data_IF_052206480802
#
_entry.id   IF_052206480802
#
_cell.length_a   1.000
_cell.length_b   1.000
_cell.length_c   1.000
_cell.angle_alpha   90.00
_cell.angle_beta   90.00
_cell.angle_gamma   90.00
#
_symmetry.space_group_name_H-M   'P 1'
#
loop_
_entity.id
_entity.type
_entity.pdbx_description
1 polymer ?
#
# COMPACT_ATOMS: atom_id res chain seq x y z
N UNK A 1 -7.57 -5.83 26.11
CA UNK A 1 -7.20 -5.15 24.54
C UNK A 1 -7.82 -5.06 23.78
N UNK A 2 -8.71 -6.41 23.20
CA UNK A 2 -9.86 -6.38 21.96
C UNK A 2 -11.21 -5.34 22.48
N UNK A 3 -11.26 -4.94 23.44
CA UNK A 3 -12.52 -4.24 23.20
C UNK A 3 -12.16 -2.69 22.74
N UNK A 4 -11.12 -2.63 23.18
CA UNK A 4 -11.02 -1.12 23.37
C UNK A 4 -10.23 -1.10 21.50
N UNK A 5 -9.56 -1.73 21.26
CA UNK A 5 -9.57 -1.68 19.83
C UNK A 5 -10.71 -1.57 18.85
N UNK A 6 -11.64 -2.24 19.62
CA UNK A 6 -13.14 -2.23 18.67
C UNK A 6 -13.94 -1.19 19.32
N UNK A 7 -13.84 -0.56 20.22
CA UNK A 7 -14.32 0.74 20.52
C UNK A 7 -13.43 2.26 19.97
N UNK A 8 -12.28 2.35 19.55
CA UNK A 8 -12.03 2.85 18.79
C UNK A 8 -12.34 3.36 17.73
N UNK A 9 -12.53 2.00 16.65
CA UNK A 9 -12.65 1.55 15.51
C UNK A 9 -14.16 2.51 15.17
N UNK A 10 -15.19 1.60 16.41
CA UNK A 10 -16.43 2.57 15.95
C UNK A 10 -16.63 4.01 15.80
N UNK A 11 -15.29 4.58 17.38
CA UNK A 11 -15.56 6.06 17.07
C UNK A 11 -14.86 6.34 16.10
N UNK A 12 -14.04 6.28 15.68
CA UNK A 12 -13.26 6.50 14.03
C UNK A 12 -14.50 6.29 12.88
N UNK A 13 -15.15 5.23 13.37
CA UNK A 13 -16.36 5.34 11.92
C UNK A 13 -17.30 6.12 11.83
N UNK A 14 -17.53 6.87 13.56
CA UNK A 14 -18.70 7.94 13.69
C UNK A 14 -18.04 8.98 13.29
N UNK A 15 -16.94 9.45 13.93
CA UNK A 15 -16.16 10.68 13.44
C UNK A 15 -16.28 10.97 11.74
N UNK A 16 -16.05 9.73 11.12
CA UNK A 16 -16.15 9.64 8.99
C UNK A 16 -17.44 10.15 8.68
N UNK A 17 -18.53 9.28 9.34
CA UNK A 17 -19.70 9.60 9.13
C UNK A 17 -20.28 11.17 9.58
N UNK A 18 -19.56 12.11 10.89
CA UNK A 18 -20.33 13.09 10.46
C UNK A 18 -19.34 14.16 10.27
N UNK A 19 -18.20 13.92 9.69
CA UNK A 19 -17.18 15.30 9.23
C UNK A 19 -17.45 14.89 7.69
N UNK A 20 -17.82 15.65 6.94
CA UNK A 20 -18.08 15.59 5.59
C UNK A 20 -16.58 15.97 4.58
N UNK A 21 -15.74 16.55 5.25
CA UNK A 21 -14.31 16.47 4.97
C UNK A 21 -13.99 14.93 4.67
N UNK A 22 -13.78 14.58 6.05
CA UNK A 22 -13.39 12.33 5.94
C UNK A 22 -14.03 11.95 5.85
N UNK A 23 -15.48 12.34 5.14
CA UNK A 23 -16.44 11.65 4.10
C UNK A 23 -15.93 11.80 2.55
N UNK A 24 -15.25 12.81 2.55
CA UNK A 24 -15.02 13.02 0.66
C UNK A 24 -13.89 12.11 1.07
N UNK A 25 -12.98 12.43 1.76
CA UNK A 25 -11.42 11.49 1.59
C UNK A 25 -11.69 9.96 1.74
N UNK A 26 -12.34 9.71 2.60
CA UNK A 26 -12.64 8.38 2.37
C UNK A 26 -13.16 7.83 1.09
N UNK A 27 -14.29 8.58 0.47
CA UNK A 27 -14.96 8.31 -0.49
C UNK A 27 -14.20 8.23 -1.80
N UNK A 28 -12.92 9.28 -1.91
CA UNK A 28 -12.04 9.42 -2.94
C UNK A 28 -10.82 7.94 -2.54
N UNK A 29 -10.86 7.50 -0.99
CA UNK A 29 -9.93 6.76 -1.24
C UNK A 29 -10.47 4.68 -1.77
N UNK A 30 -11.67 5.01 -1.12
CA UNK A 30 -12.31 3.83 -1.46
C UNK A 30 -12.42 3.80 -3.56
N UNK A 31 -13.14 4.78 -3.86
CA UNK A 31 -12.57 4.89 -5.36
C UNK A 31 -11.40 4.03 -5.94
N UNK A 32 -10.13 5.00 -5.56
CA UNK A 32 -9.20 4.83 -6.29
C UNK A 32 -8.89 3.25 -5.75
N UNK A 33 -8.96 2.59 -4.45
CA UNK A 33 -8.99 1.53 -4.41
C UNK A 33 -9.64 0.66 -5.14
N UNK A 34 -10.79 0.61 -5.82
CA UNK A 34 -11.86 -0.16 -6.55
C UNK A 34 -10.82 -0.44 -7.84
N UNK A 35 -10.23 0.57 -7.95
CA UNK A 35 -9.37 0.70 -9.53
C UNK A 35 -8.61 -0.79 -9.70
N UNK A 36 -7.91 -0.44 -8.03
CA UNK A 36 -6.83 -2.13 -8.26
C UNK A 36 -7.36 -3.51 -7.41
N UNK A 37 -8.71 -3.57 -7.04
CA UNK A 37 -8.78 -4.47 -5.74
C UNK A 37 -9.15 -5.33 -7.11
N UNK A 38 -9.42 -5.65 -8.23
CA UNK A 38 -9.14 -6.75 -9.31
C UNK A 38 -7.89 -6.40 -9.98
N UNK A 39 -6.99 -5.89 -9.96
CA UNK A 39 -5.65 -5.91 -11.08
C UNK A 39 -4.60 -6.35 -10.15
N UNK A 40 -4.12 -7.28 -10.33
CA UNK A 40 -2.90 -8.23 -9.97
C UNK A 40 -1.74 -7.05 -9.52
N UNK A 41 -1.08 -7.19 -8.93
CA UNK A 41 -0.01 -6.77 -8.07
C UNK A 41 1.20 -7.05 -9.08
N UNK A 42 1.96 -6.13 -9.15
CA UNK A 42 2.70 -5.74 -10.44
C UNK A 42 4.04 -6.70 -9.10
N UNK A 43 4.96 -7.60 -9.76
CA UNK A 43 5.69 -7.88 -8.52
C UNK A 43 7.16 -6.82 -8.58
N UNK A 44 8.29 -6.27 -8.08
CA UNK A 44 9.21 -5.80 -8.15
C UNK A 44 10.33 -6.72 -7.87
N UNK A 45 10.86 -6.39 -9.74
CA UNK A 45 11.52 -7.29 -10.40
C UNK A 45 13.03 -6.69 -9.89
N UNK A 46 13.98 -7.64 -9.94
CA UNK A 46 15.38 -7.79 -10.13
C UNK A 46 15.48 -6.90 -11.31
N UNK A 47 15.35 -6.83 -12.49
CA UNK A 47 15.32 -6.18 -14.15
C UNK A 47 15.44 -5.08 -13.09
N UNK A 48 14.27 -4.23 -13.11
CA UNK A 48 13.58 -2.63 -12.72
C UNK A 48 14.18 -2.23 -12.23
N UNK A 49 14.67 -3.15 -10.48
CA UNK A 49 15.58 -2.61 -9.52
C UNK A 49 17.31 -2.02 -10.17
N UNK A 50 17.56 -3.12 -11.36
CA UNK A 50 19.08 -3.22 -11.50
C UNK A 50 18.70 -1.89 -12.66
N UNK A 51 17.89 -1.47 -13.66
CA UNK A 51 17.97 -0.39 -14.36
C UNK A 51 18.50 1.09 -13.81
N UNK A 52 18.64 1.14 -12.49
CA UNK A 52 19.26 2.59 -11.43
C UNK A 52 20.62 2.13 -12.12
N UNK A 53 21.08 1.40 -12.02
CA UNK A 53 22.77 1.42 -11.72
C UNK A 53 22.88 1.27 -13.35
N UNK A 54 22.03 0.50 -14.68
CA UNK A 54 22.80 0.51 -15.60
C UNK A 54 22.38 1.94 -16.63
N UNK A 55 21.59 2.45 -16.42
CA UNK A 55 20.39 3.59 -17.55
C UNK A 55 20.60 4.71 -16.21
N UNK A 56 20.28 5.09 -14.78
CA UNK A 56 20.12 5.85 -13.73
C UNK A 56 18.23 6.36 -14.11
N UNK A 57 17.53 5.16 -15.19
CA UNK A 57 16.38 5.27 -14.69
C UNK A 57 15.93 4.60 -13.24
N UNK A 58 14.94 5.64 -12.30
CA UNK A 58 13.89 4.87 -10.98
C UNK A 58 12.92 4.49 -11.11
N UNK A 59 12.07 5.32 -12.30
CA UNK A 59 11.02 5.31 -12.64
C UNK A 59 10.19 4.61 -12.61
N UNK A 60 10.77 3.22 -13.11
CA UNK A 60 9.79 2.01 -12.92
C UNK A 60 9.68 1.39 -11.86
N UNK A 61 10.88 1.24 -11.32
CA UNK A 61 11.07 0.46 -9.62
C UNK A 61 10.30 1.44 -8.62
N UNK A 62 10.40 2.48 -8.68
CA UNK A 62 10.04 3.75 -7.51
C UNK A 62 8.42 3.57 -7.69
N UNK A 63 7.83 3.78 -8.72
CA UNK A 63 6.18 3.51 -9.56
C UNK A 63 6.02 2.61 -9.28
N UNK A 64 6.05 1.30 -9.06
CA UNK A 64 5.48 -0.50 -8.02
C UNK A 64 5.79 0.06 -6.96
N UNK A 65 7.10 0.35 -6.25
CA UNK A 65 7.08 0.70 -5.04
C UNK A 65 6.10 1.11 -4.33
N UNK A 66 6.57 1.97 -4.24
CA UNK A 66 4.94 3.29 -3.90
C UNK A 66 4.31 3.18 -4.13
N UNK A 67 3.05 2.23 -5.45
CA UNK A 67 2.32 2.21 -5.49
C UNK A 67 2.01 0.95 -4.65
N UNK A 68 2.85 -0.03 -4.03
CA UNK A 68 2.45 -0.90 -2.89
C UNK A 68 2.29 -0.70 -1.99
N UNK A 69 2.73 0.76 -1.12
CA UNK A 69 3.00 1.07 -0.23
C UNK A 69 1.12 1.97 0.24
N UNK A 70 0.94 2.65 -1.31
CA UNK A 70 -0.60 3.74 -1.42
C UNK A 70 -1.41 2.31 -1.07
N UNK A 71 -1.35 1.03 -1.79
CA UNK A 71 -2.54 0.01 -1.60
C UNK A 71 -2.50 -0.15 -0.31
N UNK A 72 -1.43 -0.44 0.45
CA UNK A 72 -1.45 -1.09 1.86
C UNK A 72 -2.16 0.12 3.01
N UNK A 73 -1.57 1.54 3.01
CA UNK A 73 -2.40 2.03 3.40
C UNK A 73 -4.00 2.40 3.15
N UNK A 74 -4.32 2.25 1.76
CA UNK A 74 -5.55 2.49 1.53
C UNK A 74 -6.34 1.22 1.53
N UNK A 75 -6.05 -0.15 1.58
CA UNK A 75 -6.85 -1.04 2.18
C UNK A 75 -6.48 -1.15 3.84
N UNK A 76 -5.49 -0.72 4.28
CA UNK A 76 -5.47 -0.40 5.97
C UNK A 76 -6.56 0.13 6.42
N UNK A 77 -7.04 1.58 6.13
CA UNK A 77 -7.60 2.38 6.36
C UNK A 77 -9.41 1.66 5.75
N UNK A 78 -9.62 1.55 4.85
CA UNK A 78 -11.10 0.31 4.03
C UNK A 78 -11.02 -0.49 5.23
N UNK A 79 -10.48 -1.66 5.58
CA UNK A 79 -10.55 -2.27 6.46
C UNK A 79 -10.84 -2.08 7.95
N UNK A 80 -10.33 -0.59 8.66
CA UNK A 80 -10.83 -0.07 9.53
C UNK A 80 -12.28 0.26 9.85
N UNK A 81 -12.80 0.88 8.57
CA UNK A 81 -13.90 1.56 8.55
C UNK A 81 -15.24 0.75 7.88
N UNK A 82 -14.75 -0.45 7.31
CA UNK A 82 -15.97 -1.09 6.43
C UNK A 82 -15.21 -2.75 6.78
N UNK A 83 -16.36 -3.34 6.91
CA UNK A 83 -16.07 -4.92 7.60
C UNK A 83 -16.72 -5.91 6.29
N UNK A 84 -15.75 -5.59 4.97
CA UNK A 84 -15.94 -6.28 3.97
C UNK A 84 -14.81 -6.97 3.54
N UNK A 85 -14.94 -8.36 3.39
CA UNK A 85 -14.02 -9.18 2.87
C UNK A 85 -13.10 -8.85 2.00
N UNK A 86 -13.34 -8.27 0.76
CA UNK A 86 -13.14 -7.80 -0.08
C UNK A 86 -11.72 -6.90 -0.04
N UNK A 87 -11.64 -6.15 1.30
CA UNK A 87 -10.86 -5.45 1.70
C UNK A 87 -10.07 -6.04 2.20
N UNK A 88 -10.19 -6.89 3.24
CA UNK A 88 -9.43 -8.29 3.91
C UNK A 88 -8.40 -8.67 2.92
N UNK A 89 -9.20 -9.45 2.07
CA UNK A 89 -8.25 -10.38 1.13
C UNK A 89 -6.79 -9.64 0.29
N UNK A 90 -7.71 -7.84 -0.18
CA UNK A 90 -6.91 -6.78 -0.95
C UNK A 90 -5.47 -6.69 0.42
N UNK A 91 -5.93 -6.20 1.22
CA UNK A 91 -5.09 -5.81 2.60
C UNK A 91 -3.71 -6.98 2.17
N UNK A 92 -4.54 -8.53 2.84
CA UNK A 92 -3.38 -9.55 2.73
C UNK A 92 -2.52 -9.82 1.70
N UNK A 93 -3.52 -9.66 0.85
CA UNK A 93 -2.53 -10.00 -0.92
C UNK A 93 -0.99 -8.94 -0.75
N UNK A 94 -2.07 -7.63 -0.48
CA UNK A 94 -0.51 -6.34 -0.45
C UNK A 94 0.76 -6.33 0.41
N UNK A 95 0.45 -6.83 1.94
CA UNK A 95 1.38 -7.13 2.95
C UNK A 95 2.11 -8.40 2.04
N UNK A 96 1.54 -9.41 1.38
CA UNK A 96 2.13 -10.72 1.14
C UNK A 96 3.30 -9.98 0.03
N UNK A 97 2.86 -9.23 -1.11
CA UNK A 97 3.69 -8.67 -1.76
C UNK A 97 4.93 -7.75 -1.28
N UNK A 98 4.56 -6.79 0.08
CA UNK A 98 5.59 -6.44 0.15
C UNK A 98 6.51 -7.45 0.68
N UNK A 99 5.87 -8.22 1.87
CA UNK A 99 7.02 -8.86 2.45
C UNK A 99 7.71 -9.68 1.20
N UNK A 100 7.17 -9.87 0.06
CA UNK A 100 8.44 -10.92 -0.62
C UNK A 100 9.18 -9.75 -1.60
N UNK A 101 9.20 -8.81 -1.67
CA UNK A 101 10.61 -7.29 -2.04
C UNK A 101 11.35 -8.15 -1.48
N UNK A 102 12.10 -8.28 -2.23
CA UNK A 102 14.08 -8.11 -2.27
C UNK A 102 14.56 -6.97 -1.30
N UNK A 103 14.13 -6.14 -1.18
CA UNK A 103 14.73 -4.83 -0.39
C UNK A 103 13.85 -4.20 -0.30
N UNK A 104 13.40 -3.25 1.23
CA UNK A 104 12.53 -1.87 1.53
C UNK A 104 12.95 -0.76 0.89
N UNK A 105 14.35 -0.91 0.86
CA UNK A 105 15.14 0.48 0.25
C UNK A 105 14.70 0.93 -1.13
N UNK A 106 14.94 1.96 -1.74
CA UNK A 106 14.86 2.34 -2.97
C UNK A 106 16.76 2.02 -3.75
N UNK A 107 16.26 1.80 -4.79
CA UNK A 107 18.08 1.88 -5.59
C UNK A 107 18.61 3.08 -5.50
N UNK A 108 18.01 4.07 -5.43
CA UNK A 108 18.75 5.52 -5.54
C UNK A 108 19.47 5.72 -3.70
N UNK A 109 19.43 5.01 -2.39
CA UNK A 109 19.65 5.02 -1.62
C UNK A 109 20.27 4.10 -1.12
N UNK A 110 20.54 3.40 -1.61
CA UNK A 110 21.34 1.85 -1.99
C UNK A 110 22.96 2.35 -2.48
N UNK A 111 24.28 2.31 -1.59
CA UNK A 111 25.38 2.62 -1.62
C UNK A 111 25.77 1.95 -3.33
N UNK A 112 26.08 2.80 -4.15
CA UNK A 112 26.35 1.94 -5.48
C UNK A 112 28.25 0.95 -5.17
N UNK A 113 28.44 1.44 -3.81
CA UNK A 113 29.34 0.12 -3.74
C UNK A 113 28.79 -1.08 -2.84
N UNK A 114 27.40 -1.07 -2.28
CA UNK A 114 27.08 -1.87 -1.99
C UNK A 114 27.15 -3.23 -2.64
N UNK A 115 27.37 -4.26 -1.91
CA UNK A 115 27.48 -6.18 -2.74
C UNK A 115 26.12 -6.50 -2.69
N UNK A 116 25.28 -6.00 -3.43
CA UNK A 116 23.96 -6.58 -3.72
C UNK A 116 23.76 -7.59 -4.80
N UNK A 117 24.50 -8.45 -4.63
CA UNK A 117 24.97 -9.36 -5.50
C UNK A 117 24.64 -10.87 -4.64
#
# INVERSE_FOLDING_TARGET
MTNRLFTENKNIKENVKNDIFLKQQVEKIKSDSEKFANKDIAALTYTSFKKFYVTGSRKEYEYEYFLHRRRLNDFAILNILYDDEKYRLCLQDIIWSILDEFTWALPAHIPQNSDIE
#
